data_IF_287363507317
#
_entry.id   IF_287363507317
#
_cell.length_a   1.000
_cell.length_b   1.000
_cell.length_c   1.000
_cell.angle_alpha   90.00
_cell.angle_beta   90.00
_cell.angle_gamma   90.00
#
_symmetry.space_group_name_H-M   'P 1'
#
loop_
_entity.id
_entity.type
_entity.pdbx_description
1 polymer ?
#
# COMPACT_ATOMS: atom_id res chain seq x y z
N UNK A 1 7.78 -17.98 42.86
CA UNK A 1 6.20 -17.08 41.86
C UNK A 1 6.28 -15.77 42.61
N UNK A 2 6.76 -15.20 41.29
CA UNK A 2 7.39 -13.69 41.53
C UNK A 2 5.58 -13.21 40.61
N UNK A 3 5.26 -12.16 41.09
CA UNK A 3 3.60 -11.39 41.66
C UNK A 3 3.65 -11.00 40.05
N UNK A 4 3.02 -11.85 38.53
CA UNK A 4 2.63 -11.54 37.77
C UNK A 4 1.98 -10.07 37.91
N UNK A 5 3.10 -8.79 37.17
CA UNK A 5 1.81 -7.44 37.88
C UNK A 5 0.71 -7.50 36.52
N UNK A 6 -0.50 -7.17 37.79
CA UNK A 6 -1.54 -7.35 36.41
C UNK A 6 -1.32 -5.86 35.78
N UNK A 7 -1.38 -6.79 34.34
CA UNK A 7 -1.51 -5.62 33.44
C UNK A 7 -2.32 -5.07 33.12
N UNK A 8 -2.46 -3.66 32.78
CA UNK A 8 -3.39 -2.85 32.29
C UNK A 8 -3.65 -3.34 30.84
N UNK A 9 -4.48 -4.25 30.90
CA UNK A 9 -5.02 -4.74 29.50
C UNK A 9 -6.31 -3.62 29.03
N UNK A 10 -6.48 -2.69 29.44
CA UNK A 10 -8.05 -1.84 29.02
C UNK A 10 -7.55 -1.25 27.51
N UNK A 11 -8.30 -1.54 26.66
CA UNK A 11 -8.11 -0.72 25.08
C UNK A 11 -8.62 0.20 25.26
N UNK A 12 -7.92 1.53 24.97
CA UNK A 12 -7.67 2.63 24.93
C UNK A 12 -7.62 3.23 23.44
N UNK A 13 -8.41 4.51 23.19
CA UNK A 13 -7.77 5.64 22.20
C UNK A 13 -7.35 6.58 22.14
N UNK A 14 -6.02 6.45 22.08
CA UNK A 14 -5.46 8.15 22.15
C UNK A 14 -4.66 9.06 20.85
N UNK A 15 -4.77 10.48 21.41
CA UNK A 15 -3.93 10.71 20.28
C UNK A 15 -2.06 10.98 20.79
N UNK A 16 -1.26 10.24 19.27
CA UNK A 16 -0.21 10.21 19.91
C UNK A 16 1.07 11.03 18.96
N UNK A 17 2.06 11.59 18.99
CA UNK A 17 2.83 11.69 17.99
C UNK A 17 4.38 10.96 18.10
N UNK A 18 4.69 10.15 16.85
CA UNK A 18 5.52 9.00 16.39
C UNK A 18 6.48 10.16 15.65
N UNK A 19 7.77 10.77 15.76
CA UNK A 19 8.84 10.79 14.42
C UNK A 19 7.96 11.93 14.26
N UNK A 20 7.36 12.98 14.82
CA UNK A 20 6.34 14.38 14.13
C UNK A 20 5.36 14.12 13.73
N UNK A 21 4.90 13.02 13.31
CA UNK A 21 3.77 12.67 12.75
C UNK A 21 2.25 12.49 13.81
N UNK A 22 0.91 12.96 13.79
CA UNK A 22 0.17 12.72 14.37
C UNK A 22 -0.64 11.14 14.03
N UNK A 23 -0.63 10.30 14.93
CA UNK A 23 -1.78 8.89 14.92
C UNK A 23 -2.70 8.90 16.02
N UNK A 24 -3.59 7.84 15.62
CA UNK A 24 -4.09 7.40 16.98
C UNK A 24 -3.78 6.23 16.66
N UNK A 25 -3.61 6.00 18.29
CA UNK A 25 -3.15 4.53 19.19
C UNK A 25 -4.38 3.90 19.73
N UNK A 26 -4.53 2.58 19.23
CA UNK A 26 -5.25 1.57 19.87
C UNK A 26 -4.44 0.28 21.31
N UNK A 27 -4.59 1.20 22.23
CA UNK A 27 -3.54 -0.08 23.35
C UNK A 27 -4.15 -1.16 23.11
N UNK A 28 -3.07 -2.66 23.55
CA UNK A 28 -3.71 -3.79 23.82
C UNK A 28 -4.81 -4.47 22.58
N UNK A 29 -4.32 -4.06 21.32
CA UNK A 29 -5.62 -4.33 19.82
C UNK A 29 -6.16 -5.83 19.81
N UNK A 30 -4.94 -6.56 20.40
CA UNK A 30 -5.31 -8.01 19.93
C UNK A 30 -6.54 -8.34 20.75
N UNK A 31 -6.51 -7.82 22.17
CA UNK A 31 -7.94 -7.95 23.09
C UNK A 31 -9.41 -7.33 22.25
N UNK A 32 -8.98 -6.67 21.17
CA UNK A 32 -10.35 -6.74 20.19
C UNK A 32 -10.64 -7.97 19.36
N UNK A 33 -11.92 -8.31 19.06
CA UNK A 33 -11.83 -9.01 17.74
C UNK A 33 -11.45 -8.62 16.42
N UNK A 34 -10.42 -9.26 15.18
CA UNK A 34 -10.23 -8.40 14.28
C UNK A 34 -10.70 -7.59 14.01
N UNK A 35 -10.65 -6.19 13.23
CA UNK A 35 -11.21 -5.64 12.59
C UNK A 35 -10.85 -4.94 11.43
N UNK A 36 -11.49 -4.68 10.02
CA UNK A 36 -11.06 -4.46 8.60
C UNK A 36 -10.95 -2.56 8.77
N UNK A 37 -10.11 -2.58 7.59
CA UNK A 37 -9.41 -1.15 7.44
C UNK A 37 -9.06 -0.69 6.23
N UNK A 38 -9.42 0.38 5.55
CA UNK A 38 -9.04 0.87 4.27
C UNK A 38 -7.93 1.99 4.61
N UNK A 39 -6.60 1.79 4.02
CA UNK A 39 -5.80 2.60 4.02
C UNK A 39 -5.52 3.52 2.70
N UNK A 40 -5.77 5.07 2.77
CA UNK A 40 -6.20 5.85 1.81
C UNK A 40 -5.07 6.28 1.08
N UNK A 41 -4.63 6.79 -0.52
CA UNK A 41 -3.48 6.82 -1.02
C UNK A 41 -4.01 8.35 -1.64
N UNK A 42 -3.24 9.23 -2.03
CA UNK A 42 -3.26 10.54 -2.72
C UNK A 42 -3.43 9.62 -4.34
N UNK A 43 -2.89 8.94 -4.64
CA UNK A 43 -2.74 8.04 -6.02
C UNK A 43 -3.41 6.61 -5.90
N UNK A 44 -2.88 5.77 -6.91
CA UNK A 44 -4.00 4.66 -7.35
C UNK A 44 -3.41 3.28 -6.29
N UNK A 45 -3.06 3.67 -5.30
CA UNK A 45 -2.74 2.35 -4.23
C UNK A 45 -4.18 2.04 -3.65
N UNK A 46 -3.90 0.99 -3.47
CA UNK A 46 -5.35 0.28 -2.77
C UNK A 46 -5.05 -0.73 -0.95
N UNK A 47 -5.19 -0.69 -0.10
CA UNK A 47 -4.96 -1.51 1.17
C UNK A 47 -5.68 -1.69 1.96
N UNK A 48 -6.56 -3.02 2.09
CA UNK A 48 -7.46 -3.37 2.76
C UNK A 48 -6.69 -4.33 3.45
N UNK A 49 -7.09 -4.22 5.33
CA UNK A 49 -6.11 -4.71 6.13
C UNK A 49 -6.86 -4.85 6.96
N UNK A 50 -6.93 -6.06 7.73
CA UNK A 50 -7.33 -6.57 9.34
C UNK A 50 -6.07 -6.05 10.43
N UNK A 51 -7.09 -5.45 11.63
CA UNK A 51 -5.67 -5.41 13.07
C UNK A 51 -5.12 -6.28 13.41
N UNK A 52 -5.09 -7.76 12.60
CA UNK A 52 -4.23 -8.36 13.25
C UNK A 52 -3.23 -8.39 11.85
N UNK A 53 -3.15 -7.36 10.63
CA UNK A 53 -1.87 -7.79 10.28
C UNK A 53 -2.59 -8.50 9.09
N UNK A 54 -3.31 -9.40 8.93
CA UNK A 54 -3.78 -9.88 7.49
C UNK A 54 -4.37 -8.62 6.27
N UNK A 55 -3.51 -9.15 5.30
CA UNK A 55 -4.32 -7.79 4.36
C UNK A 55 -4.07 -8.25 2.38
N UNK A 56 -4.64 -7.29 1.89
CA UNK A 56 -4.64 -7.46 0.52
C UNK A 56 -4.31 -5.91 -0.14
N UNK A 57 -2.99 -5.98 -1.06
CA UNK A 57 -2.90 -4.53 -1.40
C UNK A 57 -2.90 -4.35 -2.82
N UNK A 58 -2.28 -3.53 -3.57
CA UNK A 58 -2.66 -3.43 -5.11
C UNK A 58 -2.02 -2.17 -5.51
N UNK A 59 -2.10 -1.77 -6.85
CA UNK A 59 -2.26 -0.48 -7.55
C UNK A 59 -3.83 -0.41 -8.36
N UNK A 60 -4.43 0.57 -8.62
CA UNK A 60 -5.44 0.71 -9.73
C UNK A 60 -6.80 -0.43 -9.30
N UNK A 61 -6.53 -1.34 -9.29
CA UNK A 61 -7.68 -2.79 -9.27
C UNK A 61 -7.14 -3.83 -8.97
N UNK A 62 -7.86 -5.35 -8.60
CA UNK A 62 -7.43 -6.28 -8.55
C UNK A 62 -6.53 -7.11 -8.92
N UNK A 63 -6.70 -7.18 -9.95
CA UNK A 63 -5.92 -7.86 -11.11
C UNK A 63 -4.33 -6.90 -11.17
N UNK A 64 -4.15 -6.18 -10.90
CA UNK A 64 -2.79 -6.03 -10.08
C UNK A 64 -2.04 -5.68 -8.86
N UNK A 65 -3.05 -7.16 -7.92
CA UNK A 65 -2.89 -7.24 -7.10
C UNK A 65 -0.81 -7.46 -6.45
N UNK A 66 -0.14 -6.90 -5.31
CA UNK A 66 0.53 -7.18 -4.54
C UNK A 66 0.16 -8.84 -3.90
N UNK A 67 -0.93 -8.84 -3.20
CA UNK A 67 -0.88 -9.80 -2.39
C UNK A 67 -2.42 -10.57 -2.67
N UNK A 68 -2.77 -11.04 -2.47
CA UNK A 68 -4.37 -12.26 -3.22
C UNK A 68 -5.46 -11.14 -2.74
N UNK A 69 -6.35 -10.97 -3.75
CA UNK A 69 -7.27 -9.87 -3.22
C UNK A 69 -8.72 -11.26 -3.11
N UNK A 70 -8.87 -11.43 -1.80
CA UNK A 70 -10.19 -12.92 -1.23
C UNK A 70 -11.30 -11.29 -0.87
N UNK A 71 -12.06 -12.51 0.03
CA UNK A 71 -12.87 -11.71 0.81
C UNK A 71 -12.69 -10.90 2.28
N UNK A 72 -12.59 -10.53 3.17
CA UNK A 72 -12.45 -10.32 4.21
C UNK A 72 -11.79 -10.49 5.50
N UNK A 73 -13.22 -11.96 5.46
CA UNK A 73 -13.00 -12.88 6.62
C UNK A 73 -11.73 -13.74 5.90
N UNK A 74 -11.41 -14.18 4.99
CA UNK A 74 -10.21 -14.77 4.40
C UNK A 74 -9.32 -14.28 4.44
N UNK A 75 -9.26 -13.01 4.01
CA UNK A 75 -7.56 -12.06 4.12
C UNK A 75 -7.39 -12.01 5.32
N UNK A 76 -8.47 -12.09 6.74
CA UNK A 76 -8.19 -11.92 8.02
C UNK A 76 -7.33 -13.24 8.59
N UNK A 77 -7.86 -14.46 8.24
CA UNK A 77 -7.91 -15.43 8.25
C UNK A 77 -6.25 -15.76 8.03
N UNK A 78 -5.70 -15.10 7.04
CA UNK A 78 -4.31 -15.26 6.28
C UNK A 78 -3.66 -15.07 6.54
N UNK A 79 -3.61 -14.21 8.04
CA UNK A 79 -2.27 -13.09 8.15
C UNK A 79 -0.62 -14.11 8.86
N UNK A 80 -1.00 -15.14 8.88
CA UNK A 80 0.41 -16.36 8.86
C UNK A 80 0.89 -16.16 7.79
N UNK A 81 0.57 -16.42 6.97
CA UNK A 81 0.82 -16.69 5.39
C UNK A 81 0.86 -16.07 4.74
N UNK A 82 0.03 -14.52 4.31
CA UNK A 82 0.27 -13.46 3.48
C UNK A 82 0.68 -12.37 4.20
N UNK A 83 1.40 -11.41 3.67
CA UNK A 83 1.85 -10.21 4.59
C UNK A 83 3.25 -9.89 5.13
N UNK A 84 3.28 -9.54 5.85
CA UNK A 84 4.33 -8.64 6.88
C UNK A 84 4.54 -10.25 7.39
N UNK A 85 5.87 -10.34 7.67
CA UNK A 85 5.64 -11.33 8.77
C UNK A 85 7.49 -11.51 9.37
N UNK A 86 7.80 -11.86 10.37
CA UNK A 86 9.17 -11.59 10.94
C UNK A 86 9.27 -12.21 11.94
N UNK A 87 10.24 -12.71 12.36
CA UNK A 87 10.94 -13.99 13.35
C UNK A 87 12.16 -13.70 13.62
N UNK A 88 12.14 -13.42 15.16
CA UNK A 88 13.63 -13.27 15.62
C UNK A 88 14.12 -14.73 16.67
N UNK A 89 15.33 -15.01 16.08
CA UNK A 89 16.37 -15.98 16.75
C UNK A 89 17.14 -14.74 17.93
N UNK A 90 16.51 -14.84 19.07
CA UNK A 90 17.12 -13.96 20.27
C UNK A 90 18.44 -14.52 21.34
N UNK A 91 19.40 -14.19 21.16
CA UNK A 91 20.56 -14.85 22.50
C UNK A 91 20.30 -13.51 23.59
N UNK A 92 20.15 -14.13 24.63
CA UNK A 92 20.15 -12.97 25.86
C UNK A 92 20.46 -13.58 27.12
N UNK A 93 21.43 -13.41 28.14
CA UNK A 93 22.26 -13.98 29.07
C UNK A 93 22.44 -15.52 28.77
N UNK A 94 23.19 -15.60 27.69
CA UNK A 94 23.44 -17.34 26.94
C UNK A 94 22.41 -18.19 26.69
N UNK A 95 21.31 -17.62 27.16
CA UNK A 95 19.91 -18.16 25.96
C UNK A 95 19.34 -17.58 25.15
N UNK A 96 18.79 -18.82 24.29
CA UNK A 96 18.24 -18.60 23.07
C UNK A 96 16.67 -18.27 23.06
N UNK A 97 16.00 -17.59 22.42
CA UNK A 97 14.97 -17.82 22.43
C UNK A 97 14.42 -17.31 21.08
N UNK A 98 13.12 -17.93 20.58
CA UNK A 98 12.24 -17.32 19.34
C UNK A 98 11.10 -16.50 19.32
N UNK A 99 10.61 -15.57 19.13
CA UNK A 99 9.94 -14.61 19.00
C UNK A 99 9.46 -14.27 18.01
N UNK A 100 8.63 -14.39 17.78
CA UNK A 100 7.60 -14.54 16.10
C UNK A 100 6.88 -13.02 16.26
N UNK A 101 6.59 -11.86 16.61
CA UNK A 101 5.54 -10.98 16.84
C UNK A 101 4.48 -10.90 16.06
N UNK A 102 3.13 -10.15 16.30
CA UNK A 102 1.59 -10.31 15.38
C UNK A 102 1.64 -12.00 15.34
N UNK A 103 2.34 -13.18 15.50
CA UNK A 103 1.94 -14.62 15.56
C UNK A 103 0.96 -15.10 16.25
N UNK A 104 0.10 -15.95 15.65
CA UNK A 104 -0.43 -16.60 16.88
C UNK A 104 0.46 -18.11 17.13
N UNK A 105 1.43 -18.08 16.58
CA UNK A 105 2.62 -19.21 16.78
C UNK A 105 3.41 -18.62 18.26
N UNK A 106 3.49 -19.60 19.45
CA UNK A 106 4.35 -19.20 20.48
C UNK A 106 3.60 -17.96 21.64
N UNK A 107 2.36 -17.75 20.97
CA UNK A 107 1.61 -16.62 22.40
C UNK A 107 1.36 -16.54 23.73
N UNK A 108 1.84 -17.85 24.02
CA UNK A 108 1.82 -17.88 25.49
C UNK A 108 3.11 -17.83 25.96
N UNK A 109 3.62 -17.94 25.05
CA UNK A 109 5.37 -18.15 25.95
C UNK A 109 5.82 -17.00 26.06
N UNK A 110 5.23 -15.59 25.66
CA UNK A 110 5.44 -14.41 26.39
C UNK A 110 4.61 -13.57 26.73
N UNK A 111 5.00 -12.76 27.53
CA UNK A 111 3.81 -11.49 28.27
C UNK A 111 3.96 -10.29 26.98
N UNK A 112 3.45 -10.47 26.47
CA UNK A 112 3.32 -9.40 25.13
C UNK A 112 2.23 -7.87 25.15
N UNK A 113 2.65 -7.26 24.21
CA UNK A 113 1.09 -6.15 24.54
C UNK A 113 1.55 -5.62 22.62
N UNK A 114 0.27 -5.92 22.25
CA UNK A 114 0.30 -5.48 20.81
C UNK A 114 -0.62 -3.94 20.62
N UNK A 115 -0.08 -2.74 19.79
CA UNK A 115 -0.76 -1.80 19.84
C UNK A 115 -1.06 -1.63 18.25
N UNK A 116 -1.83 -0.79 17.86
CA UNK A 116 -1.90 -0.52 16.53
C UNK A 116 -1.80 1.16 16.46
N UNK A 117 -1.64 1.45 15.26
CA UNK A 117 -1.67 3.25 14.75
C UNK A 117 -1.86 3.53 13.79
N UNK A 118 -3.03 4.25 13.62
CA UNK A 118 -3.72 4.79 12.42
C UNK A 118 -3.01 6.15 12.35
N UNK A 119 -2.67 6.92 11.27
CA UNK A 119 -2.44 8.23 11.17
C UNK A 119 -3.80 9.45 10.85
N UNK A 120 -3.82 10.22 11.50
CA UNK A 120 -4.76 11.26 11.37
C UNK A 120 -5.32 11.40 9.90
N UNK A 121 -4.75 11.43 8.47
CA UNK A 121 -4.69 11.47 7.09
C UNK A 121 -5.31 10.08 7.08
N UNK A 122 -5.04 9.18 7.61
CA UNK A 122 -5.71 7.68 7.51
C UNK A 122 -4.79 6.78 6.36
N UNK A 123 -3.47 7.43 5.56
CA UNK A 123 -2.78 7.01 4.95
C UNK A 123 -1.30 6.07 5.72
N UNK A 124 -1.43 5.80 6.78
CA UNK A 124 -0.81 5.36 7.01
C UNK A 124 -0.63 4.20 8.51
N UNK A 125 -0.27 3.16 8.55
CA UNK A 125 -0.47 1.90 9.55
C UNK A 125 0.12 1.54 10.52
N UNK A 126 0.60 1.63 11.57
CA UNK A 126 1.72 1.11 12.59
C UNK A 126 1.11 -0.03 13.05
N UNK A 127 1.58 -0.98 13.20
CA UNK A 127 2.01 -2.26 14.12
C UNK A 127 3.25 -2.53 14.90
N UNK A 128 2.19 -2.65 15.97
CA UNK A 128 3.35 -2.62 17.06
C UNK A 128 3.28 -3.73 18.18
N UNK A 129 4.46 -4.76 18.35
CA UNK A 129 4.45 -5.69 19.47
C UNK A 129 5.33 -5.19 20.47
N UNK A 130 5.38 -5.28 21.81
CA UNK A 130 6.27 -5.23 23.01
C UNK A 130 6.44 -6.86 23.58
N UNK A 131 7.23 -7.12 23.65
CA UNK A 131 8.04 -8.41 24.48
C UNK A 131 8.37 -7.84 25.57
N UNK A 132 7.63 -7.88 26.73
CA UNK A 132 8.08 -7.31 28.22
C UNK A 132 9.33 -8.53 28.69
N UNK A 133 8.78 -9.47 28.21
CA UNK A 133 10.03 -10.91 29.17
C UNK A 133 11.52 -10.16 27.93
N UNK A 134 11.74 -10.40 26.85
CA UNK A 134 12.83 -9.83 26.07
C UNK A 134 13.33 -8.61 25.92
N UNK A 135 12.13 -7.97 26.79
CA UNK A 135 12.40 -6.10 26.63
C UNK A 135 12.96 -5.84 25.71
N UNK A 136 12.31 -6.22 24.24
CA UNK A 136 12.11 -6.05 22.82
C UNK A 136 10.71 -5.07 22.37
N UNK A 137 10.84 -4.14 21.51
CA UNK A 137 9.96 -3.35 20.54
C UNK A 137 9.80 -3.72 19.35
N UNK A 138 9.32 -4.51 18.79
CA UNK A 138 9.05 -4.76 17.17
C UNK A 138 7.91 -3.80 16.32
N UNK A 139 8.37 -2.99 15.43
CA UNK A 139 7.38 -2.13 14.80
C UNK A 139 7.25 -2.23 13.48
N UNK A 140 6.51 -2.33 12.68
CA UNK A 140 6.14 -2.29 11.28
C UNK A 140 5.40 -1.02 10.56
N UNK A 141 5.72 0.06 9.79
CA UNK A 141 4.78 1.00 9.14
C UNK A 141 4.26 0.08 7.85
N UNK A 142 3.02 0.48 7.49
CA UNK A 142 2.70 0.49 6.06
C UNK A 142 2.36 2.40 5.34
N UNK A 143 3.13 2.32 4.61
CA UNK A 143 3.38 3.57 3.63
C UNK A 143 2.86 3.55 2.22
N UNK A 144 2.10 4.83 1.64
CA UNK A 144 2.32 4.42 0.17
C UNK A 144 3.11 5.40 -0.81
N UNK A 145 3.75 5.21 -1.70
CA UNK A 145 4.41 5.67 -2.27
C UNK A 145 4.21 6.43 -4.09
N UNK A 146 3.86 6.93 -4.74
CA UNK A 146 3.51 7.27 -6.29
C UNK A 146 4.69 6.82 -6.96
N UNK A 147 5.46 6.77 -6.87
CA UNK A 147 6.82 6.25 -7.45
C UNK A 147 7.15 5.42 -7.16
N UNK A 148 7.46 4.37 -5.79
CA UNK A 148 7.93 3.36 -5.51
C UNK A 148 7.28 2.20 -4.78
N UNK A 149 5.81 2.58 -5.00
CA UNK A 149 4.62 1.53 -4.56
C UNK A 149 4.72 1.38 -2.94
N UNK A 150 4.29 0.67 -2.07
CA UNK A 150 4.15 0.31 -0.69
C UNK A 150 5.33 -0.01 -0.25
N UNK A 151 5.13 0.73 1.18
CA UNK A 151 6.85 0.70 1.78
C UNK A 151 6.36 0.21 3.43
N UNK A 152 7.26 -0.84 3.70
CA UNK A 152 7.00 -1.31 4.73
C UNK A 152 8.25 -0.85 5.45
N UNK A 153 8.05 0.31 6.33
CA UNK A 153 9.30 0.66 7.56
C UNK A 153 9.11 -0.49 8.67
N UNK A 154 10.23 -1.16 9.06
CA UNK A 154 10.69 -1.84 9.90
C UNK A 154 11.34 -1.18 11.56
N UNK A 155 11.25 -0.83 12.38
CA UNK A 155 11.83 -0.57 13.74
C UNK A 155 11.76 -1.90 15.05
N UNK A 156 13.17 -1.84 14.95
CA UNK A 156 13.31 -3.23 16.24
C UNK A 156 14.10 -2.24 17.17
N UNK A 157 13.51 -2.17 18.53
CA UNK A 157 13.76 -1.50 20.16
C UNK A 157 14.75 -2.28 20.77
N UNK A 158 15.93 -2.44 21.49
CA UNK A 158 16.18 -2.72 22.54
C UNK A 158 15.74 -1.76 23.42
N UNK A 159 14.72 -2.16 24.19
CA UNK A 159 14.23 -1.15 25.57
C UNK A 159 15.17 -1.68 27.17
N UNK A 160 15.75 -2.71 26.63
CA UNK A 160 16.39 -3.50 27.98
C UNK A 160 17.99 -2.80 28.19
N UNK A 161 17.80 -3.22 29.45
CA UNK A 161 19.57 -2.98 29.88
C UNK A 161 21.04 -3.02 29.88
N UNK A 162 20.74 -4.32 28.72
CA UNK A 162 21.22 -5.40 28.41
C UNK A 162 21.47 -5.37 26.46
N UNK A 163 22.97 -5.83 25.95
CA UNK A 163 23.15 -5.93 24.69
C UNK A 163 22.48 -7.15 24.65
N UNK A 164 21.67 -7.82 23.00
CA UNK A 164 21.51 -8.89 22.76
C UNK A 164 21.71 -8.99 21.62
N UNK A 165 21.83 -10.37 21.23
CA UNK A 165 22.33 -10.89 19.90
C UNK A 165 21.36 -11.17 19.36
N UNK A 166 20.82 -10.69 17.94
CA UNK A 166 19.69 -10.93 17.28
C UNK A 166 19.50 -10.89 15.80
N UNK A 167 19.73 -12.64 15.54
CA UNK A 167 19.23 -13.17 14.37
C UNK A 167 17.95 -12.53 13.90
N UNK A 168 17.52 -12.35 12.69
CA UNK A 168 16.18 -11.84 12.33
C UNK A 168 15.70 -12.29 10.69
N UNK A 169 14.59 -12.83 10.66
CA UNK A 169 14.24 -13.47 9.49
C UNK A 169 13.07 -11.75 9.24
N UNK A 170 13.06 -10.95 8.49
CA UNK A 170 11.96 -10.07 8.57
C UNK A 170 11.29 -9.75 7.09
N UNK A 171 9.94 -9.92 6.61
CA UNK A 171 10.03 -9.57 5.09
C UNK A 171 8.52 -9.44 5.04
N UNK A 172 8.12 -10.13 3.85
CA UNK A 172 6.62 -10.43 3.22
C UNK A 172 6.01 -11.51 2.39
N UNK A 173 4.99 -12.37 2.41
CA UNK A 173 5.13 -13.36 2.25
C UNK A 173 3.96 -13.71 1.27
N UNK A 174 4.08 -14.74 0.24
CA UNK A 174 2.76 -15.05 -0.86
C UNK A 174 2.46 -13.43 -1.28
N UNK A 175 3.38 -13.46 -2.02
CA UNK A 175 3.23 -12.12 -3.02
C UNK A 175 3.13 -12.54 -4.62
N UNK A 176 1.64 -11.47 -5.12
CA UNK A 176 1.54 -12.18 -6.27
C UNK A 176 2.84 -12.10 -7.24
N UNK A 177 2.55 -13.06 -8.63
CA UNK A 177 3.11 -12.59 -9.35
C UNK A 177 2.46 -11.79 -10.32
N UNK A 178 2.95 -10.64 -11.77
CA UNK A 178 2.45 -10.28 -12.66
C UNK A 178 1.53 -10.98 -13.10
N UNK A 179 0.32 -10.32 -13.46
CA UNK A 179 -0.57 -11.19 -14.41
C UNK A 179 -1.46 -12.08 -13.91
N UNK A 180 -1.27 -12.46 -12.92
CA UNK A 180 -3.01 -13.62 -12.50
C UNK A 180 -4.35 -12.48 -12.20
N UNK A 181 -5.23 -13.41 -13.02
CA UNK A 181 -6.41 -12.46 -12.50
C UNK A 181 -6.98 -12.67 -11.56
N UNK A 182 -7.68 -11.82 -10.75
CA UNK A 182 -8.85 -11.78 -9.49
C UNK A 182 -9.58 -13.12 -9.43
N UNK A 183 -9.94 -13.74 -10.30
CA UNK A 183 -10.72 -14.75 -11.15
C UNK A 183 -9.93 -16.37 -10.59
N UNK A 184 -9.10 -16.10 -11.48
CA UNK A 184 -8.17 -17.00 -11.51
C UNK A 184 -7.62 -17.33 -10.36
N UNK A 185 -6.82 -16.22 -9.45
CA UNK A 185 -6.44 -16.84 -8.04
C UNK A 185 -7.47 -17.44 -7.18
N UNK A 186 -8.85 -16.68 -6.82
CA UNK A 186 -9.40 -17.37 -6.87
C UNK A 186 -10.18 -18.21 -6.62
N UNK A 187 -10.31 -19.01 -7.82
CA UNK A 187 -10.75 -20.43 -8.04
C UNK A 187 -9.85 -21.24 -8.38
N UNK A 188 -8.52 -20.92 -8.18
CA UNK A 188 -7.51 -22.24 -8.63
C UNK A 188 -5.74 -21.84 -8.74
N UNK A 189 -5.83 -20.94 -7.37
CA UNK A 189 -4.80 -20.95 -6.84
C UNK A 189 -3.40 -21.67 -6.85
N UNK A 190 -4.05 -23.09 -6.90
CA UNK A 190 -3.21 -24.51 -7.16
C UNK A 190 -2.17 -24.13 -8.69
N UNK A 191 -3.04 -24.01 -8.88
CA UNK A 191 -2.81 -24.02 -11.07
C UNK A 191 -1.98 -22.88 -11.06
N UNK A 192 -2.35 -21.63 -10.42
CA UNK A 192 -1.16 -20.26 -10.35
C UNK A 192 -0.30 -20.34 -10.13
N UNK A 193 0.44 -21.41 -8.44
CA UNK A 193 1.77 -21.88 -7.95
C UNK A 193 2.40 -22.78 -8.95
N UNK A 194 1.95 -23.38 -9.81
CA UNK A 194 2.84 -24.36 -11.18
C UNK A 194 3.53 -22.91 -11.98
N UNK A 195 2.93 -22.14 -12.24
CA UNK A 195 3.76 -21.06 -12.94
C UNK A 195 4.56 -20.07 -12.50
N UNK A 196 4.52 -19.87 -11.07
CA UNK A 196 4.97 -19.04 -10.37
C UNK A 196 6.85 -19.56 -10.27
N UNK A 197 7.44 -18.04 -10.50
CA UNK A 197 8.95 -17.56 -10.59
C UNK A 197 9.34 -16.37 -10.10
N UNK A 198 10.34 -17.18 -8.68
CA UNK A 198 10.80 -16.28 -7.94
C UNK A 198 12.28 -15.78 -8.24
N UNK A 199 12.84 -14.92 -8.92
CA UNK A 199 14.26 -14.40 -9.09
C UNK A 199 14.72 -13.62 -8.06
N UNK A 200 15.86 -13.34 -7.78
CA UNK A 200 16.93 -12.22 -6.85
C UNK A 200 18.15 -11.57 -7.79
N UNK A 201 17.94 -10.57 -8.11
CA UNK A 201 18.89 -9.47 -9.01
C UNK A 201 19.98 -9.85 -7.75
N UNK A 202 21.24 -10.45 -8.25
CA UNK A 202 22.47 -10.82 -6.66
C UNK A 202 22.57 -9.29 -6.13
N UNK A 203 22.86 -8.31 -7.24
CA UNK A 203 23.88 -7.56 -6.96
C UNK A 203 23.41 -6.39 -6.32
N UNK A 204 21.91 -6.38 -6.09
CA UNK A 204 21.25 -5.04 -5.92
C UNK A 204 19.93 -5.42 -4.86
N UNK A 205 19.72 -6.70 -5.01
CA UNK A 205 18.80 -7.40 -3.88
C UNK A 205 17.38 -7.62 -3.94
N UNK A 206 17.32 -7.09 -5.43
CA UNK A 206 15.29 -6.75 -5.82
C UNK A 206 15.00 -8.58 -6.27
N UNK A 207 13.68 -8.92 -5.73
CA UNK A 207 12.96 -9.76 -6.26
C UNK A 207 12.02 -9.66 -6.91
N UNK A 208 12.31 -10.12 -8.11
CA UNK A 208 11.02 -10.45 -8.83
C UNK A 208 10.07 -11.35 -8.77
N UNK A 209 9.34 -11.13 -9.07
CA UNK A 209 7.70 -12.01 -8.84
C UNK A 209 7.12 -12.34 -10.10
N UNK A 210 7.30 -13.31 -10.80
CA UNK A 210 6.64 -13.41 -12.06
C UNK A 210 6.01 -14.33 -12.50
N UNK A 211 5.51 -14.84 -13.60
CA UNK A 211 4.91 -16.24 -14.09
C UNK A 211 6.30 -16.49 -15.41
N UNK A 212 6.26 -17.76 -15.17
CA UNK A 212 6.67 -18.52 -16.48
C UNK A 212 6.34 -18.00 -17.76
N UNK A 213 4.68 -18.15 -17.92
CA UNK A 213 4.24 -17.56 -19.06
C UNK A 213 2.37 -17.06 -18.41
N UNK A 214 2.03 -16.53 -19.06
CA UNK A 214 0.61 -16.15 -18.94
C UNK A 214 -0.31 -17.01 -18.75
N UNK A 215 -1.30 -17.35 -18.01
CA UNK A 215 -2.01 -18.77 -18.08
C UNK A 215 -3.35 -18.20 -18.91
N UNK A 216 -3.36 -18.83 -19.77
CA UNK A 216 -4.38 -18.70 -20.45
C UNK A 216 -4.97 -19.94 -21.31
N UNK A 217 -5.94 -20.19 -21.77
CA UNK A 217 -6.60 -21.46 -22.29
C UNK A 217 -6.14 -21.77 -23.71
N UNK A 218 -5.60 -20.66 -24.53
CA UNK A 218 -5.40 -20.81 -26.06
C UNK A 218 -3.92 -21.44 -26.73
N UNK A 219 -4.18 -22.46 -27.28
CA UNK A 219 -3.01 -23.24 -27.22
C UNK A 219 -1.80 -21.89 -28.07
N UNK A 220 -1.04 -21.00 -27.62
CA UNK A 220 -0.57 -19.99 -28.75
C UNK A 220 0.67 -18.74 -27.32
N UNK A 221 1.87 -19.07 -27.88
CA UNK A 221 2.70 -18.14 -26.98
C UNK A 221 2.03 -17.54 -25.97
N UNK A 222 2.31 -16.97 -24.94
CA UNK A 222 1.74 -16.04 -23.83
C UNK A 222 2.78 -15.91 -22.91
N UNK A 223 3.53 -14.83 -23.34
CA UNK A 223 4.62 -14.29 -22.34
C UNK A 223 4.41 -13.22 -22.03
N UNK A 224 5.20 -13.95 -20.31
CA UNK A 224 5.14 -12.80 -19.40
C UNK A 224 6.12 -12.17 -18.93
N UNK A 225 5.77 -10.52 -19.30
CA UNK A 225 7.17 -9.63 -20.01
C UNK A 225 7.40 -8.39 -18.49
N UNK A 226 6.65 -8.48 -17.40
CA UNK A 226 6.16 -8.36 -16.42
C UNK A 226 6.14 -8.64 -15.34
N UNK A 227 6.91 -7.91 -13.70
CA UNK A 227 6.85 -8.76 -12.67
C UNK A 227 5.94 -7.67 -11.75
N UNK A 228 5.66 -8.06 -10.35
CA UNK A 228 5.95 -7.24 -9.28
C UNK A 228 7.11 -7.81 -8.80
N UNK A 229 7.67 -6.37 -8.18
CA UNK A 229 9.06 -7.03 -7.35
C UNK A 229 9.12 -6.33 -5.43
N UNK A 230 9.87 -6.89 -5.00
CA UNK A 230 10.34 -6.18 -3.88
C UNK A 230 11.76 -6.36 -3.50
N UNK A 231 12.45 -5.36 -2.92
CA UNK A 231 13.55 -4.55 -2.24
C UNK A 231 13.82 -4.32 -1.36
N UNK A 232 14.92 -3.85 -0.57
CA UNK A 232 15.34 -3.38 1.03
C UNK A 232 16.35 -2.46 0.88
N UNK A 233 16.23 -1.73 1.99
CA UNK A 233 17.57 -0.52 2.33
C UNK A 233 17.90 -0.15 4.24
N UNK A 234 18.52 -0.45 4.33
CA UNK A 234 18.81 -0.12 5.93
C UNK A 234 19.23 -1.32 6.68
N UNK A 235 19.86 -2.30 5.94
CA UNK A 235 20.55 -3.36 6.39
C UNK A 235 21.29 -3.77 5.17
N UNK A 236 22.90 -4.15 5.31
CA UNK A 236 23.73 -4.24 4.83
C UNK A 236 24.21 -5.48 4.35
N UNK A 237 24.05 -6.26 3.09
CA UNK A 237 24.32 -7.12 2.71
C UNK A 237 23.44 -8.73 3.58
N UNK A 238 21.98 -8.34 3.51
CA UNK A 238 21.22 -9.81 3.81
C UNK A 238 21.69 -10.46 3.28
N UNK A 239 21.25 -12.13 3.30
CA UNK A 239 20.93 -13.39 2.98
C UNK A 239 18.98 -12.58 2.64
N UNK A 240 18.85 -13.11 1.08
CA UNK A 240 17.69 -12.90 0.94
C UNK A 240 16.51 -14.48 0.84
N UNK A 241 15.71 -14.45 1.28
CA UNK A 241 14.79 -15.45 0.30
C UNK A 241 13.47 -15.41 0.10
N UNK A 242 13.37 -15.92 -1.05
CA UNK A 242 12.42 -15.96 -2.29
C UNK A 242 10.58 -16.66 -1.97
N UNK A 243 10.78 -17.10 -0.74
CA UNK A 243 9.45 -18.40 -1.05
C UNK A 243 9.86 -18.51 0.68
N UNK A 244 8.95 -19.04 1.55
CA UNK A 244 8.37 -19.34 2.77
C UNK A 244 9.06 -20.55 2.73
N UNK A 245 9.70 -21.47 2.16
CA UNK A 245 10.21 -22.51 2.52
C UNK A 245 10.99 -22.91 3.41
N UNK A 246 11.99 -21.91 3.96
CA UNK A 246 13.06 -21.78 4.92
C UNK A 246 12.43 -21.32 6.18
N UNK A 247 11.53 -21.02 6.53
CA UNK A 247 10.71 -20.31 7.83
C UNK A 247 10.70 -21.19 9.13
N UNK A 248 10.05 -22.47 8.98
CA UNK A 248 10.34 -22.92 9.80
C UNK A 248 11.07 -23.95 10.24
N UNK A 249 12.33 -23.76 9.64
CA UNK A 249 13.64 -24.13 9.94
C UNK A 249 14.21 -22.98 10.62
N UNK A 250 13.79 -21.84 10.09
CA UNK A 250 14.73 -20.58 11.03
C UNK A 250 13.70 -20.67 12.51
N UNK A 251 12.53 -21.09 12.55
CA UNK A 251 11.63 -20.94 13.56
C UNK A 251 12.13 -22.18 14.81
N UNK A 252 13.07 -23.12 14.67
CA UNK A 252 13.29 -24.13 15.01
C UNK A 252 15.05 -24.12 15.25
N UNK A 253 15.23 -22.88 15.38
CA UNK A 253 16.23 -22.57 15.74
C UNK A 253 17.57 -22.67 14.55
N UNK A 254 17.32 -23.13 13.95
CA UNK A 254 18.25 -23.45 12.37
C UNK A 254 18.72 -22.35 11.19
N UNK A 255 19.55 -22.49 10.79
CA UNK A 255 20.24 -21.58 9.92
C UNK A 255 19.30 -21.21 8.28
N UNK A 256 19.26 -20.05 7.82
CA UNK A 256 18.94 -20.08 6.21
C UNK A 256 19.27 -19.81 5.48
N UNK A 257 18.86 -20.10 4.16
CA UNK A 257 20.52 -20.32 2.93
C UNK A 257 19.86 -19.21 1.90
N UNK A 258 20.66 -18.53 1.01
CA UNK A 258 20.21 -17.49 0.11
C UNK A 258 19.07 -18.34 -1.39
N UNK A 259 18.13 -18.16 -1.41
CA UNK A 259 17.71 -18.27 -2.51
C UNK A 259 17.59 -17.23 -3.97
N UNK A 260 17.61 -17.33 -5.17
CA UNK A 260 18.13 -17.00 -6.10
C UNK A 260 17.41 -17.40 -7.47
N UNK A 261 16.55 -18.78 -7.39
CA UNK A 261 15.63 -18.93 -8.68
C UNK A 261 14.88 -19.86 -7.59
N UNK A 262 13.71 -19.45 -7.23
CA UNK A 262 12.29 -20.44 -6.73
C UNK A 262 11.29 -20.60 -7.68
N UNK A 263 10.82 -21.92 -7.90
CA UNK A 263 9.87 -22.19 -8.83
C UNK A 263 8.97 -23.03 -8.37
N UNK A 264 7.57 -22.67 -8.93
CA UNK A 264 6.62 -23.59 -8.49
C UNK A 264 5.79 -23.39 -7.07
N UNK A 265 6.32 -22.20 -6.44
CA UNK A 265 6.10 -21.74 -4.86
C UNK A 265 5.54 -20.35 -4.66
N UNK A 266 4.59 -20.44 -3.77
CA UNK A 266 4.40 -18.65 -3.41
C UNK A 266 5.70 -17.73 -2.78
N UNK A 267 5.44 -16.64 -3.94
CA UNK A 267 7.02 -15.43 -4.15
C UNK A 267 6.60 -15.45 -2.61
N UNK A 268 8.16 -14.91 -1.92
CA UNK A 268 8.30 -14.15 -0.46
C UNK A 268 9.27 -13.11 -1.10
N UNK A 269 9.56 -12.31 -0.04
CA UNK A 269 11.06 -11.78 -0.24
C UNK A 269 11.34 -11.47 1.48
N UNK A 270 12.50 -11.79 1.61
CA UNK A 270 12.92 -12.28 2.84
C UNK A 270 14.18 -11.36 3.36
N UNK A 271 14.53 -10.49 4.58
CA UNK A 271 16.07 -10.59 4.52
C UNK A 271 16.23 -11.40 5.96
N UNK A 272 17.43 -12.04 5.69
CA UNK A 272 17.92 -12.71 6.87
C UNK A 272 19.30 -11.77 7.13
N UNK A 273 19.32 -11.38 8.48
CA UNK A 273 20.61 -10.92 9.01
C UNK A 273 20.89 -11.53 10.73
N UNK A 274 22.44 -11.53 11.36
CA UNK A 274 22.17 -10.96 12.90
C UNK A 274 22.97 -9.92 13.17
N UNK A 275 22.47 -9.00 14.07
CA UNK A 275 22.65 -7.89 14.52
C UNK A 275 22.77 -7.98 15.70
N UNK A 276 24.09 -7.38 16.29
CA UNK A 276 23.78 -7.12 18.19
C UNK A 276 23.07 -5.31 18.12
N UNK A 277 22.10 -5.06 18.95
CA UNK A 277 21.90 -3.96 19.51
C UNK A 277 22.03 -3.85 21.37
N UNK A 278 22.46 -2.77 21.37
CA UNK A 278 23.05 -2.46 22.90
C UNK A 278 21.63 -1.48 23.48
N UNK A 279 21.75 -1.41 24.43
CA UNK A 279 20.84 -1.57 25.82
C UNK A 279 20.45 0.16 24.90
N UNK A 280 18.84 0.35 25.42
CA UNK A 280 18.13 1.37 24.22
C UNK A 280 18.38 2.30 22.45
N UNK A 281 19.22 0.73 22.36
CA UNK A 281 19.36 0.87 20.63
C UNK A 281 17.95 0.70 19.94
N UNK A 282 18.14 0.89 18.42
CA UNK A 282 17.33 0.61 17.67
C UNK A 282 17.96 0.81 16.80
N UNK A 283 17.11 -0.29 15.54
CA UNK A 283 17.51 -0.64 13.90
C UNK A 283 16.49 -0.66 13.09
N UNK A 284 16.96 0.54 12.46
CA UNK A 284 15.66 0.37 11.40
C UNK A 284 15.89 -0.03 10.17
N UNK A 285 14.81 -0.36 9.12
CA UNK A 285 15.13 -0.76 7.87
C UNK A 285 13.87 -0.69 6.90
N UNK A 286 13.51 -0.69 5.79
CA UNK A 286 12.55 -0.60 5.21
C UNK A 286 12.66 -1.94 3.62
N UNK A 287 11.08 -2.25 3.63
CA UNK A 287 10.90 -2.94 2.55
C UNK A 287 10.31 -2.25 2.03
N UNK A 288 10.23 -2.10 -0.11
CA UNK A 288 9.33 -1.54 -0.84
C UNK A 288 9.06 -2.57 -1.60
N UNK A 289 8.23 -2.50 -2.19
CA UNK A 289 7.29 -3.83 -3.19
C UNK A 289 6.51 -2.50 -4.22
N UNK A 290 6.31 -3.16 -5.67
CA UNK A 290 5.93 -2.51 -6.69
C UNK A 290 4.96 -3.50 -7.00
N UNK A 291 3.97 -3.03 -8.12
CA UNK A 291 3.48 -4.00 -9.30
C UNK A 291 3.66 -3.57 -10.49
N UNK A 292 3.35 -4.52 -11.56
CA UNK A 292 3.46 -3.97 -13.16
C UNK A 292 4.39 -3.39 -13.80
N UNK A 293 5.52 -3.83 -12.73
CA UNK A 293 6.93 -3.61 -13.25
C UNK A 293 7.47 -4.66 -15.01
N UNK A 294 8.07 -3.76 -15.78
CA UNK A 294 8.78 -4.12 -16.91
C UNK A 294 10.25 -4.28 -16.41
N UNK A 295 11.02 -4.47 -17.22
CA UNK A 295 12.40 -4.60 -17.41
C UNK A 295 13.09 -3.72 -17.21
N UNK A 296 12.84 -1.96 -17.98
CA UNK A 296 13.37 -1.19 -17.75
C UNK A 296 13.04 -0.66 -16.28
N UNK A 297 12.02 -0.89 -15.52
CA UNK A 297 11.32 -0.24 -14.22
C UNK A 297 12.42 -1.26 -13.44
N UNK A 298 12.74 -2.38 -13.66
CA UNK A 298 12.96 -3.24 -12.23
C UNK A 298 14.91 -2.77 -12.71
N UNK A 299 15.39 -2.74 -14.10
CA UNK A 299 17.06 -2.11 -14.21
C UNK A 299 17.05 -0.35 -13.40
N UNK A 300 15.99 0.18 -13.86
CA UNK A 300 15.93 1.29 -13.31
C UNK A 300 16.17 1.56 -11.70
N UNK A 301 15.22 0.52 -10.80
CA UNK A 301 15.37 0.73 -9.78
C UNK A 301 16.72 -0.49 -9.03
N UNK A 302 17.40 -1.48 -9.80
CA UNK A 302 18.57 -2.15 -9.52
C UNK A 302 19.86 -1.15 -9.64
N UNK A 303 19.40 -0.19 -10.61
CA UNK A 303 21.01 0.70 -10.81
C UNK A 303 20.63 2.09 -9.70
N UNK A 304 19.65 2.30 -9.11
CA UNK A 304 19.15 3.43 -7.88
C UNK A 304 19.79 2.86 -6.68
N UNK A 305 19.59 1.61 -6.30
CA UNK A 305 20.06 0.54 -5.03
C UNK A 305 21.21 1.05 -5.08
N UNK A 306 22.15 0.64 -6.07
CA UNK A 306 23.81 0.22 -6.23
C UNK A 306 24.28 1.22 -5.95
N UNK A 307 23.83 3.05 -6.90
CA UNK A 307 24.24 3.76 -6.90
C UNK A 307 23.84 5.41 -6.63
N UNK A 308 22.85 5.39 -5.88
CA UNK A 308 21.88 6.51 -5.53
C UNK A 308 22.18 6.39 -3.89
N UNK A 309 22.79 6.73 -3.47
CA UNK A 309 23.10 6.77 -1.81
C UNK A 309 22.04 7.85 -1.09
N UNK A 310 21.36 8.36 -2.05
CA UNK A 310 19.71 9.32 -1.18
C UNK A 310 19.10 8.52 -1.82
N UNK A 311 18.82 7.62 -2.43
CA UNK A 311 17.26 6.65 -2.31
C UNK A 311 16.46 6.71 -0.91
N UNK A 312 17.74 5.94 0.24
CA UNK A 312 16.04 6.12 1.25
C UNK A 312 15.63 7.42 1.53
N UNK A 313 16.03 8.66 1.51
CA UNK A 313 15.48 9.99 1.38
C UNK A 313 14.56 10.29 0.71
N UNK A 314 14.57 9.86 -0.93
CA UNK A 314 13.55 9.99 -2.17
C UNK A 314 12.65 9.18 -1.67
N UNK A 315 12.78 7.91 -0.97
CA UNK A 315 11.42 7.02 -0.92
C UNK A 315 10.83 7.93 0.28
N UNK A 316 11.44 8.84 1.40
CA UNK A 316 10.56 9.19 2.58
C UNK A 316 9.84 10.71 1.87
N UNK A 317 10.63 11.89 0.91
CA UNK A 317 10.54 12.20 0.71
C UNK A 317 8.83 11.81 -0.88
N UNK A 318 8.94 11.37 -1.09
CA UNK A 318 7.79 10.07 -1.83
C UNK A 318 6.67 9.71 -1.11
N UNK A 319 6.91 9.67 0.05
CA UNK A 319 5.79 8.93 0.95
C UNK A 319 4.71 10.68 1.37
N UNK A 320 5.92 11.85 1.81
CA UNK A 320 5.43 12.86 2.64
C UNK A 320 4.47 13.71 1.49
N UNK A 321 5.13 13.64 0.40
CA UNK A 321 4.69 14.21 -1.20
C UNK A 321 3.39 13.46 -1.45
N UNK A 322 2.96 12.24 -0.80
CA UNK A 322 1.72 11.65 -1.09
C UNK A 322 0.81 11.98 -0.13
N UNK A 323 1.55 11.99 1.45
CA UNK A 323 0.30 13.37 2.59
C UNK A 323 0.06 14.48 1.82
N UNK A 324 1.04 15.51 1.92
CA UNK A 324 0.30 16.43 1.07
C UNK A 324 0.02 16.79 0.04
N UNK A 325 -0.35 15.78 -1.19
CA UNK A 325 -1.00 15.48 -2.29
C UNK A 325 -2.11 15.57 -1.74
N UNK A 326 -2.62 14.62 -0.55
CA UNK A 326 -3.93 13.59 -0.13
C UNK A 326 -4.97 14.71 0.84
N UNK A 327 -3.79 15.46 1.47
CA UNK A 327 -4.37 17.15 2.20
C UNK A 327 -4.91 17.72 0.90
N UNK A 328 -4.03 18.52 -0.11
CA UNK A 328 -4.48 19.23 -0.83
C UNK A 328 -6.21 19.01 -1.59
N UNK A 329 -6.33 17.69 -1.65
CA UNK A 329 -7.25 17.01 -1.94
C UNK A 329 -8.83 17.30 -1.29
N UNK A 330 -8.11 16.86 0.05
CA UNK A 330 -9.62 16.70 1.17
C UNK A 330 -9.53 18.37 1.51
N UNK A 331 -8.61 19.17 1.36
CA UNK A 331 -8.69 20.42 1.79
C UNK A 331 -9.65 21.44 0.86
N UNK A 332 -9.46 21.70 -0.27
CA UNK A 332 -9.81 21.45 -1.70
C UNK A 332 -11.79 21.50 -1.53
N UNK A 333 -12.29 20.44 -0.69
CA UNK A 333 -13.25 20.23 -0.37
C UNK A 333 -13.88 20.27 1.32
N UNK A 334 -13.26 21.56 1.71
CA UNK A 334 -13.19 21.88 3.06
C UNK A 334 -12.88 20.84 4.33
N UNK A 335 -11.85 19.87 3.87
CA UNK A 335 -11.91 18.74 4.70
C UNK A 335 -11.02 18.93 5.96
N UNK A 336 -10.76 20.41 6.10
CA UNK A 336 -9.67 20.53 7.43
C UNK A 336 -10.39 21.71 8.63
N UNK A 337 -10.61 21.04 9.27
CA UNK A 337 -11.05 21.56 10.47
C UNK A 337 -10.32 21.53 11.94
N UNK A 338 -9.90 22.27 12.62
CA UNK A 338 -9.33 22.36 13.99
C UNK A 338 -9.90 23.32 15.59
N UNK A 339 -10.08 22.32 16.06
CA UNK A 339 -10.89 22.57 17.02
C UNK A 339 -10.73 21.78 18.61
N UNK A 340 -10.99 21.80 19.68
CA UNK A 340 -10.43 21.18 20.64
C UNK A 340 -11.06 19.97 20.74
N UNK A 341 -11.82 19.09 19.85
CA UNK A 341 -12.00 17.90 19.68
C UNK A 341 -11.07 17.11 18.69
N UNK A 342 -10.20 16.72 18.59
CA UNK A 342 -9.39 16.21 17.71
C UNK A 342 -10.01 15.04 16.76
N UNK A 343 -10.43 14.34 17.71
CA UNK A 343 -11.18 12.93 17.12
C UNK A 343 -12.54 13.32 16.28
N UNK A 344 -12.88 14.50 16.36
CA UNK A 344 -13.99 15.35 15.42
C UNK A 344 -13.58 15.72 14.09
N UNK A 345 -12.55 16.64 14.23
CA UNK A 345 -11.88 17.14 13.21
C UNK A 345 -11.01 16.14 12.36
N UNK A 346 -10.51 15.13 12.71
CA UNK A 346 -9.84 13.47 12.19
C UNK A 346 -11.46 13.23 11.71
N UNK A 347 -12.76 13.02 12.11
CA UNK A 347 -13.32 12.05 11.79
C UNK A 347 -14.09 13.10 10.27
N UNK A 348 -14.19 14.07 10.38
CA UNK A 348 -14.50 15.49 9.19
C UNK A 348 -13.43 15.01 8.03
N UNK A 349 -12.01 15.07 8.51
CA UNK A 349 -11.32 14.70 7.42
C UNK A 349 -11.75 13.26 6.23
N UNK A 350 -11.61 12.47 7.81
CA UNK A 350 -12.29 11.34 6.77
C UNK A 350 -13.48 11.44 5.92
N UNK A 351 -14.76 12.22 6.54
CA UNK A 351 -15.66 12.05 5.67
C UNK A 351 -15.78 12.68 4.70
N UNK A 352 -15.17 13.71 4.81
CA UNK A 352 -14.85 14.72 3.26
C UNK A 352 -13.65 13.60 2.09
N UNK A 353 -13.02 12.64 2.85
CA UNK A 353 -12.06 11.91 2.21
C UNK A 353 -13.04 11.16 1.59
N UNK A 354 -13.69 9.95 2.50
CA UNK A 354 -14.37 9.48 1.62
C UNK A 354 -15.61 9.54 0.71
N UNK A 355 -15.96 10.87 1.02
CA UNK A 355 -16.77 11.36 0.08
C UNK A 355 -16.63 11.89 -1.44
N UNK A 356 -14.87 12.45 -1.63
CA UNK A 356 -14.48 12.82 -2.23
C UNK A 356 -13.46 11.41 -3.51
N UNK A 357 -13.52 10.69 -2.84
CA UNK A 357 -13.32 9.38 -3.43
C UNK A 357 -14.24 8.48 -4.28
N UNK A 358 -15.41 9.14 -3.65
CA UNK A 358 -16.79 8.46 -3.95
C UNK A 358 -17.18 8.82 -5.09
N UNK A 359 -17.49 10.22 -5.20
CA UNK A 359 -18.25 11.63 -6.07
C UNK A 359 -16.67 12.02 -7.15
N UNK A 360 -15.63 11.87 -6.37
CA UNK A 360 -14.72 12.21 -7.05
C UNK A 360 -14.51 14.15 -6.86
N UNK A 361 -13.43 14.88 -6.81
CA UNK A 361 -13.28 16.25 -6.65
C UNK A 361 -12.65 17.05 -8.14
N UNK A 362 -13.37 18.33 -7.82
CA UNK A 362 -12.86 19.36 -8.84
C UNK A 362 -11.10 19.08 -9.11
N UNK A 363 -10.64 19.74 -10.61
CA UNK A 363 -9.43 19.34 -10.63
C UNK A 363 -8.49 20.65 -9.89
N UNK A 364 -9.23 21.70 -10.11
CA UNK A 364 -8.53 23.05 -9.96
C UNK A 364 -10.02 24.19 -9.67
N UNK A 365 -10.84 24.25 -8.47
CA UNK A 365 -11.50 25.15 -8.16
C UNK A 365 -12.38 25.62 -9.45
N UNK A 366 -12.52 26.07 -10.63
CA UNK A 366 -13.29 26.45 -11.42
C UNK A 366 -12.74 26.05 -13.14
N UNK A 367 -11.46 25.63 -12.54
CA UNK A 367 -10.72 26.10 -14.43
C UNK A 367 -10.69 24.69 -14.79
N UNK A 368 -10.86 24.93 -16.18
CA UNK A 368 -11.14 23.88 -17.29
C UNK A 368 -9.91 23.91 -17.89
N UNK A 369 -9.05 22.68 -18.42
CA UNK A 369 -7.84 22.53 -19.38
C UNK A 369 -9.09 22.04 -20.69
N UNK A 370 -8.46 23.15 -21.86
CA UNK A 370 -9.01 22.65 -23.40
C UNK A 370 -8.96 21.47 -23.98
N UNK A 371 -7.97 20.82 -23.30
CA UNK A 371 -7.44 19.40 -24.14
C UNK A 371 -8.62 18.61 -23.79
N UNK A 372 -9.02 18.36 -22.24
CA UNK A 372 -9.44 17.84 -21.75
C UNK A 372 -11.49 17.67 -22.19
N UNK A 373 -11.88 19.60 -22.28
CA UNK A 373 -13.07 19.84 -22.85
C UNK A 373 -13.54 19.43 -24.65
N UNK A 374 -12.37 19.47 -24.80
CA UNK A 374 -12.42 19.02 -26.35
C UNK A 374 -12.31 17.84 -26.66
N UNK A 375 -11.70 16.80 -25.40
CA UNK A 375 -11.84 15.35 -25.89
C UNK A 375 -13.26 15.05 -25.46
N UNK A 376 -13.81 15.56 -24.19
CA UNK A 376 -14.71 15.50 -24.11
C UNK A 376 -16.24 15.38 -25.20
N UNK A 377 -16.07 16.75 -25.76
CA UNK A 377 -16.60 16.95 -26.77
C UNK A 377 -16.87 16.31 -28.31
N UNK A 378 -15.84 15.76 -28.16
CA UNK A 378 -14.98 15.01 -29.46
C UNK A 378 -16.09 13.76 -29.14
N UNK A 379 -16.09 13.23 -27.91
CA UNK A 379 -16.83 11.65 -27.63
C UNK A 379 -17.99 11.74 -27.30
N UNK A 380 -18.81 13.08 -26.72
CA UNK A 380 -20.47 12.94 -26.74
C UNK A 380 -20.83 13.62 -27.72
N UNK A 381 -20.10 14.00 -28.89
CA UNK A 381 -21.01 14.36 -29.86
C UNK A 381 -20.02 14.69 -31.01
N UNK A 382 -20.02 14.15 -32.25
CA UNK A 382 -18.89 14.57 -33.41
C UNK A 382 -19.23 15.71 -34.33
N UNK A 383 -20.41 16.06 -34.36
CA UNK A 383 -20.51 17.55 -35.05
C UNK A 383 -20.67 18.60 -34.48
N UNK A 384 -21.39 18.19 -32.94
CA UNK A 384 -20.82 19.70 -32.19
C UNK A 384 -19.48 20.02 -31.95
N UNK A 385 -18.65 19.04 -32.23
CA UNK A 385 -16.89 19.19 -32.07
C UNK A 385 -16.73 20.02 -33.08
N UNK A 386 -17.02 19.10 -34.60
CA UNK A 386 -17.00 20.09 -35.51
C UNK A 386 -17.33 21.25 -35.95
N UNK A 387 -18.25 21.55 -35.38
CA UNK A 387 -19.27 22.50 -35.77
C UNK A 387 -18.88 23.49 -35.07
N UNK A 388 -18.05 23.42 -33.38
CA UNK A 388 -17.82 24.76 -32.40
C UNK A 388 -15.95 24.88 -32.75
N UNK A 389 -15.32 24.29 -33.90
CA UNK A 389 -14.23 24.41 -34.16
C UNK A 389 -13.37 25.74 -33.59
N UNK A 390 -14.03 26.43 -34.34
CA UNK A 390 -14.01 28.24 -34.55
C UNK A 390 -13.93 28.73 -32.58
N UNK A 391 -15.08 28.33 -32.05
CA UNK A 391 -14.93 28.56 -31.00
C UNK A 391 -13.59 28.12 -29.73
N UNK A 392 -13.68 26.59 -30.11
CA UNK A 392 -12.06 25.80 -29.32
C UNK A 392 -10.84 26.72 -29.48
N UNK A 393 -10.73 26.93 -30.95
CA UNK A 393 -9.75 28.00 -31.07
C UNK A 393 -9.22 29.12 -30.58
N UNK A 394 -10.90 29.77 -30.07
CA UNK A 394 -10.54 30.64 -29.88
C UNK A 394 -10.42 30.92 -27.82
N UNK A 395 -10.62 30.02 -27.52
CA UNK A 395 -10.65 29.26 -25.79
C UNK A 395 -8.79 28.95 -25.51
N UNK A 396 -8.24 29.75 -24.66
CA UNK A 396 -7.39 29.54 -24.30
C UNK A 396 -7.07 27.95 -23.76
N UNK A 397 -5.52 27.78 -23.31
CA UNK A 397 -5.09 26.46 -22.82
C UNK A 397 -6.16 26.17 -21.53
N UNK A 398 -6.64 27.11 -20.32
CA UNK A 398 -6.91 27.47 -19.53
C UNK A 398 -7.98 28.14 -19.63
N UNK A 399 -9.33 27.95 -19.18
CA UNK A 399 -10.06 29.16 -18.93
C UNK A 399 -10.85 28.72 -17.47
N UNK A 400 -11.76 29.77 -17.56
CA UNK A 400 -12.62 29.41 -16.09
C UNK A 400 -13.97 29.02 -16.78
N UNK A 401 -14.82 28.20 -15.76
CA UNK A 401 -15.82 27.97 -15.90
C UNK A 401 -16.94 29.10 -16.06
N UNK A 402 -16.78 30.09 -15.79
CA UNK A 402 -17.43 31.61 -15.95
C UNK A 402 -17.57 31.66 -17.85
N UNK A 403 -15.86 31.65 -18.13
CA UNK A 403 -15.67 31.93 -19.60
C UNK A 403 -16.81 30.52 -20.52
N UNK A 404 -16.44 29.97 -20.52
CA UNK A 404 -17.22 28.40 -20.71
C UNK A 404 -18.85 29.06 -20.70
N UNK A 405 -19.62 29.12 -19.83
CA UNK A 405 -20.83 29.92 -19.45
C UNK A 405 -21.05 30.82 -20.34
N UNK A 406 -20.14 31.81 -20.47
CA UNK A 406 -20.27 33.32 -21.75
C UNK A 406 -20.31 32.58 -23.12
N UNK A 407 -19.46 31.73 -23.58
CA UNK A 407 -19.36 30.76 -24.73
C UNK A 407 -20.53 30.38 -24.75
N UNK A 408 -21.00 29.74 -24.12
CA UNK A 408 -22.48 28.27 -23.94
C UNK A 408 -23.56 29.31 -24.24
N UNK A 409 -23.68 30.65 -23.40
CA UNK A 409 -24.88 31.57 -23.72
C UNK A 409 -24.85 32.39 -25.20
N UNK A 410 -23.73 32.71 -25.47
CA UNK A 410 -23.89 33.11 -27.01
C UNK A 410 -24.24 32.38 -28.23
N UNK A 411 -23.79 31.17 -27.81
CA UNK A 411 -24.01 30.31 -28.90
C UNK A 411 -25.48 29.69 -29.55
N UNK A 412 -26.22 29.46 -30.14
CA UNK A 412 -27.37 28.46 -30.62
C UNK A 412 -27.26 27.51 -30.40
N UNK A 413 -26.25 26.87 -30.78
CA UNK A 413 -25.78 25.63 -30.61
C UNK A 413 -26.92 24.99 -29.56
N UNK A 414 -28.21 24.41 -29.35
CA UNK A 414 -28.60 24.11 -27.71
C UNK A 414 -27.49 22.72 -27.27
N UNK A 415 -26.81 21.92 -28.45
CA UNK A 415 -26.61 20.88 -27.64
C UNK A 415 -25.33 20.69 -27.33
N UNK A 416 -24.10 21.64 -27.81
CA UNK A 416 -23.46 22.73 -27.16
C UNK A 416 -23.57 23.22 -25.97
N UNK A 417 -24.59 24.18 -25.81
CA UNK A 417 -25.29 24.93 -24.75
C UNK A 417 -25.21 23.38 -23.54
N UNK A 418 -25.83 22.30 -24.06
CA UNK A 418 -25.96 21.06 -22.81
C UNK A 418 -24.91 20.71 -22.39
N UNK A 419 -23.62 20.35 -23.59
CA UNK A 419 -22.37 19.55 -23.06
C UNK A 419 -21.59 20.57 -22.31
N UNK A 420 -21.37 21.71 -22.74
CA UNK A 420 -20.51 22.93 -22.03
C UNK A 420 -21.56 23.16 -19.90
N UNK A 421 -23.04 22.88 -20.29
CA UNK A 421 -23.14 23.13 -19.00
C UNK A 421 -23.00 21.61 -18.02
N UNK A 422 -23.28 20.54 -18.56
CA UNK A 422 -22.96 19.24 -17.95
C UNK A 422 -21.19 18.49 -17.98
N UNK A 423 -20.55 19.20 -18.45
CA UNK A 423 -19.10 18.83 -18.45
C UNK A 423 -18.68 19.36 -16.81
N UNK A 424 -18.20 18.55 -16.50
CA UNK A 424 -17.45 18.53 -14.74
C UNK A 424 -16.27 17.71 -15.07
N UNK A 425 -14.98 19.21 -14.58
CA UNK A 425 -13.80 18.04 -14.52
C UNK A 425 -13.51 17.78 -13.55
N UNK A 426 -14.10 16.80 -12.95
CA UNK A 426 -13.75 15.67 -11.70
C UNK A 426 -12.73 14.50 -11.55
N UNK A 427 -11.98 14.39 -10.75
CA UNK A 427 -11.09 13.79 -10.71
C UNK A 427 -11.23 12.79 -9.34
N UNK A 428 -10.41 11.99 -9.21
CA UNK A 428 -9.91 10.88 -7.99
C UNK A 428 -10.86 9.98 -7.64
N UNK A 429 -12.37 9.93 -8.28
CA UNK A 429 -13.51 9.09 -7.78
C UNK A 429 -13.09 7.90 -8.12
N UNK A 430 -13.78 6.34 -7.39
CA UNK A 430 -14.02 5.46 -7.45
C UNK A 430 -14.91 4.57 -7.04
N UNK A 431 -15.08 3.59 -7.73
CA UNK A 431 -16.42 2.56 -7.20
C UNK A 431 -15.77 1.86 -5.83
N UNK A 432 -16.92 1.86 -4.80
CA UNK A 432 -16.66 1.65 -3.90
C UNK A 432 -16.36 0.09 -3.64
N UNK A 433 -16.06 -0.55 -4.20
CA UNK A 433 -15.36 -2.32 -3.98
C UNK A 433 -14.69 -2.14 -3.25
N UNK A 434 -14.69 -3.58 -2.75
CA UNK A 434 -13.64 -3.69 -1.41
C UNK A 434 -13.77 -5.19 -1.10
N UNK A 435 -13.26 -5.79 -0.25
CA UNK A 435 -12.80 -7.23 0.48
C UNK A 435 -14.40 -7.45 1.59
N UNK A 436 -14.64 -6.41 1.72
CA UNK A 436 -16.23 -6.47 2.56
C UNK A 436 -17.05 -5.83 1.60
N UNK A 437 -17.17 -5.64 0.58
CA UNK A 437 -18.31 -5.52 -0.56
C UNK A 437 -17.76 -6.21 -1.81
N UNK A 438 -17.73 -7.95 -1.83
CA UNK A 438 -16.65 -8.26 -3.21
C UNK A 438 -17.66 -7.93 -4.45
N UNK A 439 -18.97 -7.61 -4.40
CA UNK A 439 -20.02 -7.79 -5.32
C UNK A 439 -19.52 -6.82 -6.26
N UNK A 440 -19.08 -5.54 -5.74
CA UNK A 440 -18.75 -4.22 -6.23
C UNK A 440 -17.29 -4.37 -6.61
N UNK A 441 -17.35 -4.12 -8.29
CA UNK A 441 -15.65 -4.05 -8.65
C UNK A 441 -14.82 -2.37 -8.47
N UNK A 442 -14.06 -2.58 -8.13
CA UNK A 442 -13.60 -1.18 -8.18
C UNK A 442 -12.28 -0.73 -9.13
N UNK A 443 -11.88 0.20 -9.50
CA UNK A 443 -10.36 0.85 -10.23
C UNK A 443 -10.66 1.98 -10.18
N UNK A 444 -9.14 2.51 -9.35
CA UNK A 444 -8.65 3.40 -9.20
C UNK A 444 -7.50 4.07 -10.77
N UNK A 445 -8.63 4.84 -11.54
CA UNK A 445 -8.46 5.30 -12.80
C UNK A 445 -8.15 6.77 -12.69
N UNK A 446 -6.74 7.31 -11.35
CA UNK A 446 -6.71 8.43 -11.21
C UNK A 446 -5.48 9.13 -12.18
N UNK A 447 -4.05 7.99 -12.96
CA UNK A 447 -3.58 8.36 -13.38
C UNK A 447 -3.52 7.46 -14.51
N UNK A 448 -3.04 7.97 -15.68
CA UNK A 448 -3.05 7.23 -17.21
C UNK A 448 -1.47 6.02 -16.50
N UNK A 449 -1.45 5.27 -17.35
CA UNK A 449 -0.55 4.35 -17.23
C UNK A 449 0.42 4.20 -17.71
N UNK A 450 0.27 5.40 -18.84
CA UNK A 450 0.94 5.55 -19.90
C UNK A 450 2.60 6.27 -19.72
N UNK A 451 2.13 7.10 -18.83
CA UNK A 451 2.65 8.78 -19.10
C UNK A 451 2.43 9.35 -17.91
N UNK A 452 1.71 9.20 -17.03
CA UNK A 452 1.40 9.58 -14.98
C UNK A 452 0.66 10.15 -15.04
N UNK A 453 -0.08 10.76 -16.34
CA UNK A 453 -0.95 12.16 -16.49
C UNK A 453 -1.80 12.01 -15.68
N UNK A 454 -2.63 13.05 -15.09
CA UNK A 454 -3.96 13.01 -14.57
C UNK A 454 -5.19 12.31 -15.36
N UNK A 455 -6.09 11.60 -15.06
CA UNK A 455 -7.07 11.33 -15.47
C UNK A 455 -8.33 12.19 -15.02
N UNK A 456 -9.09 12.68 -15.95
CA UNK A 456 -10.47 13.40 -15.85
C UNK A 456 -11.62 12.79 -16.18
N UNK A 457 -12.47 11.92 -15.02
CA UNK A 457 -13.04 10.54 -15.28
C UNK A 457 -13.77 10.16 -13.94
N UNK A 458 -14.68 10.12 -14.25
CA UNK A 458 -16.08 9.78 -13.00
C UNK A 458 -16.99 9.01 -13.50
N UNK A 459 -17.57 7.75 -12.38
CA UNK A 459 -18.23 6.90 -13.17
C UNK A 459 -19.04 6.55 -11.46
N UNK A 460 -20.56 6.10 -11.34
CA UNK A 460 -20.93 6.35 -10.34
C UNK A 460 -22.20 5.60 -10.58
N UNK A 461 -23.23 4.52 -9.56
CA UNK A 461 -24.88 4.87 -9.31
C UNK A 461 -25.49 5.73 -9.08
N UNK A 462 -26.53 6.11 -10.16
CA UNK A 462 -27.62 7.17 -10.02
C UNK A 462 -27.42 7.71 -8.26
N UNK A 463 -27.77 6.88 -7.62
CA UNK A 463 -27.35 7.34 -6.11
C UNK A 463 -26.28 7.87 -5.31
N UNK A 464 -25.47 6.89 -5.77
CA UNK A 464 -24.02 6.71 -4.79
C UNK A 464 -23.06 8.44 -4.96
#
# INVERSE_FOLDING_TARGET
MEKKTTQDKAVKLEPVSINGKDYFKISNSEQMRPFFMSIVSDSNHWIFISSNGGLTAGRKNAEYALFPYYSDDKITESAEITGAKSIFQVTKNGEKYIWEPFSIRFQDNYNTKCNLYKSVYGNALIFEEENLDLGLTFRYEWCSSNKYGFVKKSTLVNNSDQTVEIKLVDGIQNVMPFGVSSALQNASSNLVDAYKRTELVEDSGVGIFALSAIIVDKAEPSEALKANIAWSLGIDNPTYLLSSLQLDKFRNFGSVEQETDVKAEKGAYFINITIQLDSKESKDWIIVANVNQDASDIVAISKQIKTDNRLLSKVEANIQLGTEKLIKLNASSDGLQLTSDNLRDTRHFSNTLFNIMRGGIFDDGYTIEKWDFENYLKNANKDVHRQSEDILKDLPETFSLQTLRKFANWNDNKDFKRLALEYLPLKFSRRHGDPSRPWNKFSINTRSEVDDSKILDYEGNWRD
#
